data_IF_913440942056
#
_entry.id   IF_913440942056
#
_cell.length_a   1.000
_cell.length_b   1.000
_cell.length_c   1.000
_cell.angle_alpha   90.00
_cell.angle_beta   90.00
_cell.angle_gamma   90.00
#
_symmetry.space_group_name_H-M   'P 1'
#
loop_
_entity.id
_entity.type
_entity.pdbx_description
1 polymer ?
#
# COMPACT_ATOMS: atom_id res chain seq x y z
N UNK A 1 -9.54 -10.35 7.17
CA UNK A 1 -8.76 -10.79 6.25
C UNK A 1 -8.80 -9.98 4.83
N UNK A 2 -7.91 -8.81 5.11
CA UNK A 2 -8.47 -7.35 4.41
C UNK A 2 -6.81 -7.05 3.33
N UNK A 3 -7.17 -6.52 2.45
CA UNK A 3 -6.07 -5.80 1.57
C UNK A 3 -6.98 -4.27 1.95
N UNK A 4 -5.63 -3.26 2.52
CA UNK A 4 -5.79 -2.03 2.59
C UNK A 4 -5.30 -1.50 1.62
N UNK A 5 -6.02 -0.39 0.55
CA UNK A 5 -5.40 0.37 0.02
C UNK A 5 -5.00 1.87 0.52
N UNK A 6 -4.25 2.70 0.66
CA UNK A 6 -3.79 3.57 1.87
C UNK A 6 -3.06 5.07 1.40
N UNK A 7 -3.82 5.95 0.84
CA UNK A 7 -3.37 7.24 0.58
C UNK A 7 -2.80 7.91 1.70
N UNK A 8 -1.23 7.90 1.69
CA UNK A 8 -0.40 8.59 2.52
C UNK A 8 -0.11 10.31 2.57
N UNK A 9 -0.56 10.82 1.62
CA UNK A 9 -0.11 12.00 0.40
C UNK A 9 1.26 12.18 0.03
N UNK A 10 2.01 13.47 0.62
CA UNK A 10 3.39 13.24 -0.25
C UNK A 10 4.43 13.32 0.65
N UNK A 11 4.38 13.95 1.97
CA UNK A 11 5.20 13.79 2.85
C UNK A 11 4.33 13.19 4.27
N UNK A 12 5.66 12.86 5.72
CA UNK A 12 5.35 12.02 6.47
C UNK A 12 4.06 12.78 7.58
N UNK A 13 3.93 13.82 6.98
CA UNK A 13 2.89 15.00 8.31
C UNK A 13 1.16 14.79 7.45
N UNK A 14 1.64 14.36 6.16
CA UNK A 14 0.11 14.48 5.10
C UNK A 14 -0.81 13.00 6.02
N UNK A 15 0.01 12.05 6.71
CA UNK A 15 -0.91 10.82 7.04
C UNK A 15 -1.61 11.00 7.59
N UNK A 16 -2.91 10.58 7.45
CA UNK A 16 -3.83 10.17 8.05
C UNK A 16 -3.87 9.50 9.45
N UNK A 17 -4.33 10.08 10.66
CA UNK A 17 -4.58 8.58 11.35
C UNK A 17 -5.12 7.61 11.08
N UNK A 18 -5.88 7.35 10.71
CA UNK A 18 -6.09 5.94 9.84
C UNK A 18 -5.19 4.93 8.75
N UNK A 19 -4.23 6.01 8.45
CA UNK A 19 -3.07 5.35 7.21
C UNK A 19 -1.84 4.96 8.83
N UNK A 20 -2.12 5.53 9.41
CA UNK A 20 -0.96 5.40 10.46
C UNK A 20 -1.67 4.05 11.51
N UNK A 21 -3.16 3.58 11.79
CA UNK A 21 -3.14 2.61 11.99
C UNK A 21 -3.20 1.17 10.95
N UNK A 22 -3.10 1.42 10.05
CA UNK A 22 -3.19 0.61 8.47
C UNK A 22 -1.76 0.22 9.09
N UNK A 23 -0.86 1.24 8.84
CA UNK A 23 0.26 1.13 8.68
C UNK A 23 1.08 0.00 10.06
N UNK A 24 0.23 0.08 11.33
CA UNK A 24 0.78 -0.80 12.42
C UNK A 24 0.27 -1.95 12.54
N UNK A 25 -1.10 -1.97 11.81
CA UNK A 25 -1.99 -3.43 12.26
C UNK A 25 -1.77 -4.11 10.88
N UNK A 26 -1.61 -3.92 10.09
CA UNK A 26 -1.29 -4.55 8.71
C UNK A 26 0.00 -5.49 9.06
N UNK A 27 0.08 -7.16 8.57
CA UNK A 27 1.62 -7.84 9.23
C UNK A 27 2.44 -7.11 7.71
N UNK A 28 1.96 -7.14 6.77
CA UNK A 28 2.33 -6.46 5.23
C UNK A 28 2.26 -5.36 5.31
N UNK A 29 3.39 -4.90 4.75
CA UNK A 29 3.38 -3.49 4.01
C UNK A 29 4.16 -3.08 2.72
N UNK A 30 2.92 -2.68 1.61
CA UNK A 30 3.96 -2.54 0.75
C UNK A 30 3.88 -0.50 0.20
N UNK A 31 4.84 -0.23 -0.06
CA UNK A 31 4.81 1.26 -0.81
C UNK A 31 4.98 1.34 -2.25
N UNK A 32 4.06 1.90 -3.52
CA UNK A 32 4.23 2.11 -4.37
C UNK A 32 5.09 2.93 -4.67
N UNK A 33 6.24 2.46 -5.71
CA UNK A 33 7.24 3.19 -6.28
C UNK A 33 7.15 4.07 -7.47
N UNK A 34 5.99 3.57 -8.57
CA UNK A 34 6.04 3.96 -9.97
C UNK A 34 4.78 4.87 -10.62
N UNK A 35 4.16 5.27 -9.66
CA UNK A 35 2.80 6.35 -10.05
C UNK A 35 3.31 7.74 -9.61
N UNK A 36 4.38 7.94 -8.15
CA UNK A 36 4.35 9.32 -7.64
C UNK A 36 5.58 9.30 -6.81
N UNK A 37 6.52 9.95 -6.82
CA UNK A 37 7.89 9.76 -6.28
C UNK A 37 7.67 10.23 -4.73
N UNK A 38 7.03 9.43 -3.85
CA UNK A 38 7.37 9.93 -2.35
C UNK A 38 8.52 11.18 -1.93
N UNK A 39 8.04 11.92 -1.13
CA UNK A 39 9.03 13.24 -1.10
C UNK A 39 9.45 13.14 0.19
N UNK A 40 9.03 12.17 1.62
CA UNK A 40 9.54 11.79 2.61
C UNK A 40 10.43 10.61 2.47
N UNK A 41 10.97 10.19 4.16
CA UNK A 41 11.78 9.33 4.33
C UNK A 41 11.38 7.93 4.26
N UNK A 42 11.15 6.72 3.19
CA UNK A 42 10.90 5.36 3.85
C UNK A 42 10.89 5.07 5.44
N UNK A 43 12.22 5.23 5.67
CA UNK A 43 12.95 4.97 7.01
C UNK A 43 11.84 5.57 8.26
N UNK A 44 11.34 6.35 7.71
CA UNK A 44 10.53 7.01 8.54
C UNK A 44 8.97 6.26 8.57
N UNK A 45 8.27 5.88 7.92
CA UNK A 45 7.29 5.20 7.67
C UNK A 45 7.38 3.68 8.47
N UNK A 46 8.96 2.94 7.94
CA UNK A 46 9.45 1.78 8.65
C UNK A 46 9.69 1.77 10.05
N UNK A 47 10.30 2.91 10.51
CA UNK A 47 9.83 3.44 12.08
C UNK A 47 8.37 3.57 12.65
N UNK A 48 7.44 3.96 12.25
CA UNK A 48 6.25 3.77 12.30
C UNK A 48 5.49 2.96 12.10
N UNK A 49 5.49 2.13 11.01
CA UNK A 49 4.91 0.56 10.87
C UNK A 49 5.15 -0.29 11.94
N UNK A 50 6.97 -0.07 12.34
CA UNK A 50 7.86 -1.24 13.75
C UNK A 50 7.82 -2.42 12.40
N UNK A 51 7.91 -2.24 11.07
CA UNK A 51 8.27 -3.43 10.26
C UNK A 51 9.30 -2.59 8.94
N UNK A 52 10.01 -3.66 8.06
CA UNK A 52 10.16 -3.29 6.85
C UNK A 52 9.23 -3.10 6.12
N UNK A 53 9.09 -1.79 4.87
CA UNK A 53 8.21 -2.13 3.58
C UNK A 53 8.48 -2.14 2.83
N UNK A 54 8.10 -3.41 2.04
CA UNK A 54 8.54 -3.44 0.42
C UNK A 54 8.33 -2.55 -0.66
N UNK A 55 8.77 -2.27 -1.47
CA UNK A 55 8.59 -1.11 -2.94
C UNK A 55 7.86 -1.78 -3.23
N UNK A 56 6.98 -1.71 -4.23
CA UNK A 56 6.34 -2.47 -5.36
C UNK A 56 6.97 -1.58 -6.77
N UNK A 57 7.34 -1.91 -7.61
CA UNK A 57 7.79 -1.55 -9.12
C UNK A 57 6.18 -2.27 -9.79
N UNK A 58 5.91 -1.39 -10.95
CA UNK A 58 5.04 -1.51 -11.73
C UNK A 58 4.63 -2.95 -12.22
N UNK A 59 5.65 -3.85 -12.33
CA UNK A 59 5.41 -4.82 -12.80
C UNK A 59 4.78 -5.80 -11.93
N UNK A 60 5.44 -5.13 -9.78
CA UNK A 60 5.24 -5.74 -9.12
C UNK A 60 2.89 -6.02 -9.17
N UNK A 61 2.49 -4.92 -9.96
CA UNK A 61 1.47 -4.31 -9.65
C UNK A 61 0.56 -5.05 -11.16
N UNK A 62 1.44 -5.54 -12.26
CA UNK A 62 0.23 -6.00 -13.03
C UNK A 62 1.14 -7.46 -13.27
N UNK A 63 1.95 -7.98 -12.29
CA UNK A 63 2.46 -9.42 -13.13
C UNK A 63 2.39 -10.05 -11.93
N UNK A 64 2.30 -9.38 -10.59
CA UNK A 64 2.98 -10.03 -9.33
C UNK A 64 1.66 -10.17 -8.22
N UNK A 65 0.39 -9.47 -8.59
CA UNK A 65 -1.03 -9.19 -8.05
C UNK A 65 -1.30 -9.94 -7.40
N UNK A 66 -1.75 -11.37 -8.27
CA UNK A 66 -2.19 -12.38 -7.60
C UNK A 66 -1.77 -13.07 -6.70
N UNK A 67 -0.25 -12.51 -6.23
CA UNK A 67 0.75 -13.42 -5.10
C UNK A 67 0.37 -12.46 -3.65
N UNK A 68 0.01 -10.66 -4.03
CA UNK A 68 -0.16 -10.24 -2.95
C UNK A 68 -1.81 -10.67 -2.40
N UNK A 69 -2.95 -10.53 -3.63
CA UNK A 69 -3.80 -10.96 -3.42
C UNK A 69 -4.02 -12.40 -2.55
N UNK A 70 -3.57 -13.35 -2.84
CA UNK A 70 -3.38 -14.59 -2.56
C UNK A 70 -2.85 -14.43 -0.67
N UNK A 71 -1.56 -13.92 -0.49
CA UNK A 71 -1.07 -13.17 0.50
C UNK A 71 -1.76 -12.70 1.09
N UNK A 72 -2.98 -11.80 1.12
CA UNK A 72 -4.44 -11.27 1.58
C UNK A 72 -4.95 -12.10 1.83
N UNK A 73 -5.29 -13.27 2.16
CA UNK A 73 -6.07 -14.70 2.70
C UNK A 73 -5.96 -15.53 3.77
N UNK A 74 -4.66 -15.93 4.58
CA UNK A 74 -3.75 -15.35 4.40
C UNK A 74 -3.41 -13.99 5.90
N UNK A 75 -2.63 -13.40 5.14
CA UNK A 75 -2.75 -12.11 6.50
C UNK A 75 -3.26 -10.64 6.05
N UNK A 76 -3.41 -9.74 6.53
CA UNK A 76 -3.80 -8.69 6.58
C UNK A 76 -2.82 -7.54 5.79
N UNK A 77 -2.85 -6.74 4.48
CA UNK A 77 -1.63 -6.41 3.64
C UNK A 77 -2.18 -4.84 3.58
N UNK A 78 -1.58 -4.18 3.86
CA UNK A 78 -1.54 -2.62 3.22
C UNK A 78 -0.49 -2.40 2.34
N UNK A 79 -1.09 -1.29 0.70
CA UNK A 79 -0.29 -1.01 0.03
C UNK A 79 -0.63 0.35 -0.30
N UNK A 80 0.69 1.06 0.12
CA UNK A 80 0.61 2.58 0.41
C UNK A 80 0.79 3.53 -0.84
N UNK A 81 -0.23 4.28 -1.09
CA UNK A 81 -0.16 5.07 -2.38
C UNK A 81 0.29 6.41 -2.35
N UNK A 82 1.50 7.22 -2.59
CA UNK A 82 2.22 8.58 -2.56
C UNK A 82 0.76 9.05 -3.26
N UNK A 83 0.21 10.46 -2.49
CA UNK A 83 -1.19 10.90 -3.26
C UNK A 83 -2.59 10.13 -2.62
N UNK A 84 -3.58 10.25 -3.94
CA UNK A 84 -4.20 9.68 -3.45
C UNK A 84 -4.76 8.56 -4.06
N UNK A 85 -4.75 7.26 -3.66
CA UNK A 85 -5.53 6.28 -4.19
C UNK A 85 -6.00 5.82 -5.11
N UNK A 86 -7.12 6.60 -5.50
CA UNK A 86 -8.45 6.35 -6.26
C UNK A 86 -7.97 7.14 -7.86
N UNK A 87 -6.97 8.25 -7.82
CA UNK A 87 -6.90 9.13 -8.74
C UNK A 87 -5.85 8.59 -9.93
N UNK A 88 -5.46 7.60 -10.00
CA UNK A 88 -4.86 6.36 -10.52
C UNK A 88 -5.51 5.25 -10.92
N UNK A 89 -5.83 4.93 -12.12
CA UNK A 89 -6.83 3.20 -12.73
C UNK A 89 -6.67 2.04 -12.41
N UNK A 90 -5.61 2.13 -12.30
CA UNK A 90 -4.32 0.75 -11.85
C UNK A 90 -5.06 0.05 -10.38
N UNK A 91 -5.59 1.13 -9.66
CA UNK A 91 -6.15 1.04 -8.78
C UNK A 91 -7.26 1.24 -8.26
N UNK A 92 -8.22 1.02 -9.22
CA UNK A 92 -9.59 0.59 -9.12
C UNK A 92 -9.64 -1.10 -9.86
N UNK A 93 -9.13 -1.24 -10.57
CA UNK A 93 -8.56 -2.83 -10.75
C UNK A 93 -8.54 -3.43 -9.98
N UNK A 94 -7.00 -3.15 -9.06
CA UNK A 94 -7.09 -4.36 -7.92
C UNK A 94 -8.22 -4.36 -6.76
N UNK A 95 -8.95 -3.36 -6.60
CA UNK A 95 -10.37 -3.37 -6.21
C UNK A 95 -11.14 -3.90 -6.71
N UNK A 96 -11.54 -4.09 -7.71
CA UNK A 96 -11.99 -4.57 -8.29
C UNK A 96 -11.95 -6.18 -8.34
N UNK A 97 -10.64 -6.79 -8.89
CA UNK A 97 -10.30 -7.85 -8.98
C UNK A 97 -10.74 -8.64 -7.79
N UNK A 98 -10.43 -7.66 -6.54
CA UNK A 98 -10.26 -8.33 -5.00
C UNK A 98 -11.73 -9.13 -4.55
N UNK A 99 -12.85 -8.12 -5.35
CA UNK A 99 -14.71 -8.17 -4.97
C UNK A 99 -15.01 -9.36 -5.53
N UNK A 100 -14.04 -10.22 -6.29
CA UNK A 100 -14.25 -11.31 -7.29
C UNK A 100 -14.18 -12.61 -7.26
N UNK A 101 -13.55 -12.79 -5.64
CA UNK A 101 -12.87 -13.76 -4.77
C UNK A 101 -12.99 -13.83 -3.35
#
# INVERSE_FOLDING_TARGET
MMLYLVGIGMQEKDLSLKAVEALVNCQKVYIEGYTSKWIGFKKNLEKLARKKIEILERKDMEEGLDKILKDAKDQSIAILVPGDPFTATTHIEVMSQRQRI
#
